data_IF_133703919669
#
_entry.id   IF_133703919669
#
_cell.length_a   1.000
_cell.length_b   1.000
_cell.length_c   1.000
_cell.angle_alpha   90.00
_cell.angle_beta   90.00
_cell.angle_gamma   90.00
#
_symmetry.space_group_name_H-M   'P 1'
#
loop_
_entity.id
_entity.type
_entity.pdbx_description
1 polymer ?
#
# COMPACT_ATOMS: atom_id res chain seq x y z
N UNK A 1 8.88 -2.55 15.26
CA UNK A 1 8.90 -3.60 16.57
C UNK A 1 8.24 -2.95 17.99
N UNK A 2 9.10 -1.74 18.49
CA UNK A 2 9.00 -1.19 19.96
C UNK A 2 7.69 -0.45 19.88
N UNK A 3 7.81 0.27 19.14
CA UNK A 3 5.86 1.28 19.11
C UNK A 3 4.72 0.32 19.43
N UNK A 4 4.70 -1.00 18.53
CA UNK A 4 3.42 -2.08 18.45
C UNK A 4 3.83 -2.85 19.65
N UNK A 5 4.94 -3.27 20.35
CA UNK A 5 4.77 -3.55 21.81
C UNK A 5 4.79 -2.53 23.04
N UNK A 6 4.97 -1.43 22.75
CA UNK A 6 4.56 -0.18 23.80
C UNK A 6 2.84 -0.27 23.55
N UNK A 7 2.27 0.15 22.29
CA UNK A 7 1.02 0.01 22.11
C UNK A 7 0.47 -1.14 23.26
N UNK A 8 0.71 -2.12 22.87
CA UNK A 8 -0.13 -4.01 23.06
C UNK A 8 0.53 -3.46 24.82
N UNK A 9 1.28 -3.36 25.45
CA UNK A 9 1.88 -3.23 26.90
C UNK A 9 1.07 -2.37 27.65
N UNK A 10 0.84 -1.01 26.92
CA UNK A 10 -0.80 -0.28 27.62
C UNK A 10 -1.80 -0.65 27.22
N UNK A 11 -2.28 -1.80 26.65
CA UNK A 11 -3.64 -2.36 26.27
C UNK A 11 -4.53 -2.03 25.02
N UNK A 12 -3.93 -1.56 24.16
CA UNK A 12 -4.37 -1.41 22.89
C UNK A 12 -4.97 -2.25 22.47
N UNK A 13 -6.13 -2.20 22.35
CA UNK A 13 -6.67 -3.65 21.62
C UNK A 13 -6.10 -3.58 20.01
N UNK A 14 -6.10 -5.03 19.69
CA UNK A 14 -5.70 -5.63 18.27
C UNK A 14 -6.26 -4.72 16.89
N UNK A 15 -7.58 -4.54 16.83
CA UNK A 15 -8.43 -3.36 16.08
C UNK A 15 -7.52 -2.11 16.01
N UNK A 16 -7.23 -1.74 16.77
CA UNK A 16 -6.61 -0.02 16.94
C UNK A 16 -5.14 0.04 16.18
N UNK A 17 -4.51 -1.05 16.46
CA UNK A 17 -3.22 -1.64 16.17
C UNK A 17 -3.64 -1.70 14.55
N UNK A 18 -4.51 -2.74 13.72
CA UNK A 18 -4.70 -2.69 12.22
C UNK A 18 -5.44 -1.27 11.93
N UNK A 19 -6.41 -0.82 12.77
CA UNK A 19 -6.60 0.49 12.43
C UNK A 19 -5.60 1.35 11.69
N UNK A 20 -4.70 1.53 12.86
CA UNK A 20 -3.20 2.28 12.01
C UNK A 20 -2.59 1.69 10.86
N UNK A 21 -2.25 0.69 10.73
CA UNK A 21 -1.16 -0.04 9.70
C UNK A 21 -2.01 0.07 8.38
N UNK A 22 -3.15 -0.34 8.72
CA UNK A 22 -4.51 -0.16 7.42
C UNK A 22 -4.76 1.52 6.82
N UNK A 23 -4.03 2.43 7.68
CA UNK A 23 -4.44 3.54 7.46
C UNK A 23 -3.46 3.84 6.54
N UNK A 24 -2.37 3.45 7.46
CA UNK A 24 -0.82 4.03 6.28
C UNK A 24 -0.20 3.40 5.13
N UNK A 25 -1.29 2.17 5.42
CA UNK A 25 -1.27 1.17 3.71
C UNK A 25 -2.10 1.86 2.77
N UNK A 26 -3.10 2.33 3.11
CA UNK A 26 -4.39 2.93 2.25
C UNK A 26 -3.71 4.21 1.91
N UNK A 27 -3.15 4.91 2.61
CA UNK A 27 -2.32 6.51 2.19
C UNK A 27 -1.25 5.87 1.24
N UNK A 28 -0.22 5.38 1.02
CA UNK A 28 0.83 4.77 0.48
C UNK A 28 0.39 4.26 -0.82
N UNK A 29 -0.69 3.02 -0.64
CA UNK A 29 -1.42 2.97 -1.96
C UNK A 29 -1.91 4.03 -2.55
N UNK A 30 -2.54 4.87 -1.89
CA UNK A 30 -3.48 5.97 -2.59
C UNK A 30 -2.25 6.66 -3.26
N UNK A 31 -1.11 7.38 -2.64
CA UNK A 31 0.00 8.46 -2.85
C UNK A 31 0.71 7.30 -4.24
N UNK A 32 0.72 6.40 -4.23
CA UNK A 32 1.12 5.18 -5.17
C UNK A 32 0.50 5.01 -6.28
N UNK A 33 -0.77 5.04 -6.24
CA UNK A 33 -1.57 5.00 -7.22
C UNK A 33 -1.58 6.26 -8.21
N UNK A 34 -2.01 7.14 -7.39
CA UNK A 34 -2.10 8.90 -8.01
C UNK A 34 -0.78 8.91 -8.82
N UNK A 35 0.43 8.61 -8.10
CA UNK A 35 2.17 9.30 -8.81
C UNK A 35 2.22 7.90 -10.36
N UNK A 36 1.60 6.45 -9.61
CA UNK A 36 1.53 5.64 -10.97
C UNK A 36 0.87 5.92 -12.02
N UNK A 37 -0.25 6.55 -11.79
CA UNK A 37 -1.23 6.92 -13.39
C UNK A 37 -0.91 8.51 -13.92
N UNK A 38 -0.23 8.95 -12.68
CA UNK A 38 0.47 10.26 -13.56
C UNK A 38 1.75 10.07 -14.52
N UNK A 39 2.62 8.85 -13.63
CA UNK A 39 3.84 8.82 -14.77
C UNK A 39 3.44 7.70 -15.85
N UNK A 40 2.68 6.92 -16.03
CA UNK A 40 1.93 6.45 -17.15
C UNK A 40 1.54 6.99 -18.27
N UNK A 41 0.22 7.86 -17.57
CA UNK A 41 -0.06 8.79 -18.51
C UNK A 41 1.25 9.89 -19.02
N UNK A 42 1.91 10.58 -18.50
CA UNK A 42 3.23 11.00 -18.97
C UNK A 42 3.92 10.64 -20.00
N UNK A 43 4.11 9.18 -19.65
CA UNK A 43 4.88 8.65 -20.49
C UNK A 43 3.98 7.85 -21.68
N UNK A 44 2.72 7.74 -21.76
CA UNK A 44 1.97 7.19 -22.70
C UNK A 44 2.07 8.39 -23.91
N UNK A 45 1.91 10.11 -23.48
CA UNK A 45 1.92 11.32 -24.05
C UNK A 45 3.64 11.88 -24.63
N UNK A 46 4.31 11.05 -23.47
CA UNK A 46 6.21 11.15 -24.22
C UNK A 46 6.10 10.52 -25.46
N UNK A 47 5.86 9.57 -25.52
CA UNK A 47 5.79 8.65 -26.58
C UNK A 47 4.92 8.47 -27.84
N UNK A 48 3.57 9.38 -27.71
CA UNK A 48 3.19 10.09 -28.74
C UNK A 48 3.75 11.25 -29.44
N UNK A 49 4.59 11.91 -28.82
CA UNK A 49 4.78 12.83 -29.40
C UNK A 49 6.38 12.55 -29.70
N UNK A 50 7.39 11.25 -29.59
CA UNK A 50 8.44 11.40 -29.91
C UNK A 50 7.93 10.08 -31.05
N UNK A 51 7.13 9.42 -31.45
CA UNK A 51 6.85 8.57 -31.81
C UNK A 51 5.34 8.85 -32.46
N UNK A 52 4.79 9.53 -33.12
CA UNK A 52 3.11 9.51 -33.64
C UNK A 52 2.92 8.61 -34.64
N UNK A 53 4.02 7.87 -35.11
CA UNK A 53 3.54 6.39 -35.90
C UNK A 53 2.36 5.33 -35.10
N UNK A 54 3.43 5.50 -33.98
CA UNK A 54 3.16 4.25 -32.68
C UNK A 54 1.63 4.46 -32.10
N UNK A 55 1.07 3.35 -32.95
CA UNK A 55 -0.39 3.47 -32.30
C UNK A 55 -0.68 2.91 -30.73
N UNK A 56 0.16 4.25 -30.08
CA UNK A 56 -0.35 3.75 -28.75
C UNK A 56 -1.51 4.42 -28.47
N UNK A 57 -2.46 3.23 -27.57
CA UNK A 57 -3.85 3.63 -27.01
C UNK A 57 -3.65 3.04 -25.34
N UNK A 58 -4.29 3.41 -24.61
CA UNK A 58 -4.53 3.13 -23.39
C UNK A 58 -5.73 2.50 -22.75
N UNK A 59 -6.02 1.33 -22.87
CA UNK A 59 -7.34 0.93 -22.92
C UNK A 59 -7.98 1.13 -21.35
N UNK A 60 -8.80 1.61 -21.59
CA UNK A 60 -9.58 1.77 -19.48
C UNK A 60 -9.31 0.56 -19.07
N UNK A 61 -9.24 -0.78 -19.72
CA UNK A 61 -9.31 -2.02 -18.98
C UNK A 61 -8.12 -1.77 -18.37
N UNK A 62 -6.90 -1.91 -19.11
CA UNK A 62 -5.50 -1.75 -18.36
C UNK A 62 -5.55 -0.59 -17.39
N UNK A 63 -6.01 0.66 -17.56
CA UNK A 63 -6.18 1.32 -16.16
C UNK A 63 -6.83 0.75 -15.03
N UNK A 64 -7.81 0.27 -14.90
CA UNK A 64 -8.55 -0.30 -13.98
C UNK A 64 -8.06 -1.96 -13.56
N UNK A 65 -7.44 -2.59 -14.25
CA UNK A 65 -6.24 -3.96 -13.51
C UNK A 65 -5.22 -3.37 -13.71
N UNK A 66 -4.99 -2.37 -13.84
CA UNK A 66 -3.70 -1.43 -12.56
C UNK A 66 -3.72 -1.20 -11.82
N UNK A 67 -5.10 -0.22 -11.25
CA UNK A 67 -5.84 0.43 -10.13
C UNK A 67 -6.09 -0.81 -9.16
N UNK A 68 -6.62 -1.48 -9.94
CA UNK A 68 -7.07 -3.22 -8.94
C UNK A 68 -6.14 -3.79 -8.45
N UNK A 69 -4.24 -4.40 -9.41
CA UNK A 69 -3.53 -5.06 -8.80
C UNK A 69 -3.09 -3.72 -7.51
N UNK A 70 -2.92 -2.02 -8.07
CA UNK A 70 -2.00 -1.41 -6.88
C UNK A 70 -3.18 -1.50 -5.40
N UNK A 71 -4.45 -1.86 -5.68
CA UNK A 71 -5.06 -1.64 -4.41
C UNK A 71 -4.99 -3.05 -3.64
N UNK A 72 -4.67 -4.37 -4.35
CA UNK A 72 -4.60 -5.39 -4.01
C UNK A 72 -3.12 -5.84 -3.17
N UNK A 73 -2.03 -5.30 -4.07
CA UNK A 73 -1.24 -5.29 -3.68
C UNK A 73 -0.63 -4.37 -2.27
N UNK A 74 -1.25 -3.12 -1.85
CA UNK A 74 -1.60 -1.84 -0.82
C UNK A 74 -1.94 -2.72 0.14
N UNK A 75 -3.53 -3.50 -0.23
CA UNK A 75 -4.22 -3.85 1.00
C UNK A 75 -3.79 -5.25 1.22
N UNK A 76 -2.48 -6.03 0.53
CA UNK A 76 -2.01 -7.53 0.97
C UNK A 76 -0.63 -6.76 1.89
N UNK A 77 -0.07 -5.60 1.41
CA UNK A 77 1.10 -4.82 2.11
C UNK A 77 1.08 -4.66 3.43
N UNK A 78 -0.46 -4.26 3.43
CA UNK A 78 -1.31 -3.47 5.13
C UNK A 78 -1.75 -4.57 5.95
N UNK A 79 -2.75 -5.03 5.61
CA UNK A 79 -3.20 -6.42 6.44
C UNK A 79 -2.27 -7.50 6.83
N UNK A 80 -1.56 -7.77 6.15
CA UNK A 80 -0.81 -9.12 6.56
C UNK A 80 0.33 -8.82 7.99
N UNK A 81 0.64 -8.00 7.87
CA UNK A 81 1.99 -7.56 8.60
C UNK A 81 0.82 -6.94 9.76
N UNK A 82 0.34 -6.29 9.72
CA UNK A 82 -1.23 -5.75 11.06
C UNK A 82 -1.37 -6.84 11.46
N UNK A 83 -2.21 -7.71 10.51
CA UNK A 83 -2.61 -9.09 11.71
C UNK A 83 -1.60 -9.73 12.55
N UNK A 84 0.01 -10.14 11.68
CA UNK A 84 1.11 -10.65 12.41
C UNK A 84 1.57 -9.98 13.65
N UNK A 85 1.45 -8.95 13.40
CA UNK A 85 1.84 -7.39 14.52
C UNK A 85 0.67 -7.51 15.75
N UNK A 86 -0.54 -8.05 14.69
CA UNK A 86 -1.65 -7.66 16.60
C UNK A 86 -1.56 -9.44 17.33
N UNK A 87 -0.58 -10.30 16.40
CA UNK A 87 -0.97 -11.57 17.20
C UNK A 87 0.08 -11.76 18.21
N UNK A 88 1.28 -11.38 18.05
CA UNK A 88 2.41 -10.82 18.90
C UNK A 88 2.08 -10.84 20.60
N UNK A 89 2.97 -11.86 21.33
CA UNK A 89 2.47 -11.72 23.04
C UNK A 89 3.32 -10.47 23.28
N UNK A 90 2.97 -9.47 23.34
CA UNK A 90 3.37 -8.27 23.91
C UNK A 90 4.76 -8.28 25.14
N UNK A 91 4.71 -9.95 25.97
CA UNK A 91 6.04 -10.45 26.84
C UNK A 91 7.45 -10.58 26.05
N UNK A 92 7.03 -11.40 24.82
CA UNK A 92 7.93 -11.47 23.74
C UNK A 92 8.30 -10.04 22.80
N UNK A 93 7.54 -9.16 22.82
CA UNK A 93 7.90 -8.11 22.20
C UNK A 93 8.83 -7.03 22.77
N UNK A 94 8.52 -7.18 24.21
CA UNK A 94 9.40 -6.32 24.76
C UNK A 94 10.83 -7.13 25.42
N UNK A 95 10.64 -8.59 25.33
CA UNK A 95 12.03 -9.34 25.62
C UNK A 95 12.77 -9.54 24.14
N UNK A 96 12.10 -9.56 22.68
CA UNK A 96 13.35 -9.28 21.77
C UNK A 96 14.03 -8.35 21.51
N UNK A 97 14.64 -7.56 22.82
CA UNK A 97 15.57 -6.86 22.94
C UNK A 97 16.59 -7.37 23.58
#
# INVERSE_FOLDING_TARGET
TNEIGLLKAIGAPERTILGIFLGEAVALAAIGGIAGLALGIGLAQLLHLVFPALPVHTPWSFVFLAEGVAVMIGLAAGVLPARRAAGLDPVEALRAE
#
